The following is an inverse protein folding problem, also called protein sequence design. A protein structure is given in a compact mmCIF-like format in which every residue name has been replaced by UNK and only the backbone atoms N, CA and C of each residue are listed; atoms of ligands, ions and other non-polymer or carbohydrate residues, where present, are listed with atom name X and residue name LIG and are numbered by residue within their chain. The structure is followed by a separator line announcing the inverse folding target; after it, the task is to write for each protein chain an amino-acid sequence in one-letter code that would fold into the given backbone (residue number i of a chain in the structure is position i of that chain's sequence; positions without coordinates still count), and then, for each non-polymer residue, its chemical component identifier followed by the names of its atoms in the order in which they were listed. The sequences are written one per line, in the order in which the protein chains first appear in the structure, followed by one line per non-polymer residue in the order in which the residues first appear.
data_IF_130530399883
#
_entry.id   IF_130530399883
#
_cell.length_a   1.000
_cell.length_b   1.000
_cell.length_c   1.000
_cell.angle_alpha   90.00
_cell.angle_beta   90.00
_cell.angle_gamma   90.00
#
_symmetry.space_group_name_H-M   'P 1'
#
loop_
_entity.id
_entity.type
_entity.pdbx_description
1 polymer ?
#
# COMPACT_ATOMS: atom_id res chain seq x y z
N UNK A 1 10.72 -6.37 9.06
CA UNK A 1 8.92 -6.68 8.84
C UNK A 1 7.94 -6.16 10.07
N UNK A 2 7.00 -6.26 9.67
CA UNK A 2 5.51 -5.37 10.33
C UNK A 2 5.26 -6.56 11.04
N UNK A 3 5.23 -6.78 12.68
CA UNK A 3 4.49 -7.88 13.46
C UNK A 3 3.04 -8.02 13.10
N UNK A 4 2.65 -6.82 13.43
CA UNK A 4 0.73 -7.02 12.92
C UNK A 4 0.99 -5.34 12.57
N UNK A 5 0.58 -5.13 11.62
CA UNK A 5 0.43 -4.40 10.86
C UNK A 5 -0.43 -3.09 10.98
N UNK A 6 0.07 -1.98 11.47
CA UNK A 6 -1.51 -0.41 11.61
C UNK A 6 -1.34 0.44 10.84
N UNK A 7 -2.19 0.22 9.82
CA UNK A 7 -2.25 0.75 8.67
C UNK A 7 -2.99 2.65 9.13
N UNK A 8 -2.39 3.59 8.34
CA UNK A 8 -2.73 4.56 7.91
C UNK A 8 -3.25 4.72 6.65
N UNK A 9 -4.37 5.49 6.37
CA UNK A 9 -4.71 5.70 5.14
C UNK A 9 -4.82 7.53 4.45
N UNK A 10 -4.04 7.45 4.14
CA UNK A 10 -3.59 9.16 3.98
C UNK A 10 -4.26 9.67 2.55
N UNK A 11 -5.60 9.97 2.02
CA UNK A 11 -5.81 10.57 0.79
C UNK A 11 -5.26 11.90 0.58
N UNK A 12 -4.31 12.15 -0.23
CA UNK A 12 -4.03 13.79 -0.47
C UNK A 12 -5.18 14.14 -1.66
N UNK A 13 -5.51 14.97 -1.83
CA UNK A 13 -5.71 16.78 -2.36
C UNK A 13 -7.39 16.56 -2.26
N UNK A 14 -7.89 18.06 -2.46
CA UNK A 14 -9.40 17.78 -2.27
C UNK A 14 -10.24 17.14 -2.87
N UNK A 15 -10.01 16.35 -4.42
CA UNK A 15 -10.41 15.92 -5.02
C UNK A 15 -10.89 14.62 -4.25
N UNK A 16 -10.51 14.01 -3.08
CA UNK A 16 -10.97 13.07 -2.16
C UNK A 16 -12.37 13.56 -1.52
N UNK A 17 -12.58 14.82 -1.59
CA UNK A 17 -13.27 15.08 -0.82
C UNK A 17 -14.93 15.58 -1.95
N UNK A 18 -14.91 15.27 -3.08
CA UNK A 18 -15.72 15.43 -4.12
C UNK A 18 -16.04 13.84 -4.58
N UNK A 19 -17.45 13.43 -5.50
CA UNK A 19 -17.86 12.65 -5.64
C UNK A 19 -17.39 12.39 -7.03
N UNK A 20 -16.62 11.50 -7.15
CA UNK A 20 -17.12 9.79 -7.19
C UNK A 20 -15.73 9.67 -5.76
N UNK A 21 -15.18 9.83 -5.93
CA UNK A 21 -13.63 9.95 -4.81
C UNK A 21 -14.14 9.61 -3.73
N UNK A 22 -14.93 10.55 -2.85
CA UNK A 22 -15.01 10.41 -1.28
C UNK A 22 -15.82 9.33 -1.33
N UNK A 23 -16.71 8.17 -2.05
CA UNK A 23 -17.15 7.11 -1.76
C UNK A 23 -16.30 5.97 -1.30
N UNK A 24 -14.90 6.17 -2.48
CA UNK A 24 -13.88 5.29 -2.21
C UNK A 24 -13.01 5.76 -1.26
N UNK A 25 -13.19 6.71 -0.18
CA UNK A 25 -12.50 6.34 1.03
C UNK A 25 -13.05 5.19 1.92
N UNK A 26 -14.36 5.59 2.11
CA UNK A 26 -15.03 4.31 2.76
C UNK A 26 -14.67 2.81 2.19
N UNK A 27 -14.51 2.77 1.19
CA UNK A 27 -14.89 1.27 0.63
C UNK A 27 -13.03 1.09 0.62
N UNK A 28 -12.43 1.91 0.40
CA UNK A 28 -10.66 1.18 0.79
C UNK A 28 -10.56 1.72 2.29
N UNK A 29 -11.29 1.75 3.07
CA UNK A 29 -10.65 1.70 4.84
C UNK A 29 -11.95 0.45 5.14
N UNK A 30 -12.76 0.35 4.65
CA UNK A 30 -13.44 -1.10 4.96
C UNK A 30 -12.51 -1.83 4.22
N UNK A 31 -11.90 -2.08 3.15
CA UNK A 31 -10.87 -3.05 2.48
C UNK A 31 -10.03 -3.30 3.77
N UNK A 32 -9.01 -2.45 4.30
CA UNK A 32 -7.76 -2.24 5.39
C UNK A 32 -8.53 -3.32 6.97
N UNK A 33 -10.19 -2.75 6.74
CA UNK A 33 -10.79 -3.09 7.95
C UNK A 33 -10.85 -4.84 8.04
N UNK A 34 -11.16 -5.05 6.44
CA UNK A 34 -11.47 -6.57 6.61
C UNK A 34 -9.95 -7.04 6.34
N UNK A 35 -9.23 -6.27 5.27
CA UNK A 35 -8.14 -7.67 5.04
C UNK A 35 -6.88 -8.01 5.58
N UNK A 36 -6.70 -6.53 6.59
CA UNK A 36 -5.73 -7.20 7.76
C UNK A 36 -6.18 -8.26 9.04
N UNK A 37 -7.55 -8.71 9.11
CA UNK A 37 -7.71 -9.93 9.63
C UNK A 37 -7.54 -11.41 8.75
N UNK A 38 -7.96 -10.95 7.62
CA UNK A 38 -8.22 -12.21 6.77
C UNK A 38 -7.29 -13.32 6.33
N UNK A 39 -7.72 -14.28 5.36
CA UNK A 39 -6.52 -15.60 5.42
C UNK A 39 -5.09 -14.60 4.13
N UNK A 40 -5.49 -13.55 3.74
CA UNK A 40 -4.08 -13.20 3.07
C UNK A 40 -3.17 -13.18 4.11
N UNK A 41 -3.21 -12.24 5.50
CA UNK A 41 -2.19 -12.61 6.37
C UNK A 41 -2.23 -13.19 7.21
N UNK A 42 -3.08 -14.58 7.19
CA UNK A 42 -2.81 -15.87 7.79
C UNK A 42 -1.50 -16.30 6.87
N UNK A 43 -1.51 -16.50 5.83
CA UNK A 43 -0.47 -17.00 4.73
C UNK A 43 0.72 -16.56 5.13
N UNK A 44 1.01 -15.22 5.61
CA UNK A 44 2.19 -14.02 5.53
C UNK A 44 2.66 -14.96 7.14
N UNK A 45 2.31 -15.81 8.14
CA UNK A 45 2.48 -16.50 8.47
C UNK A 45 3.98 -17.67 8.96
N UNK A 46 4.30 -17.60 7.35
CA UNK A 46 5.10 -18.48 7.26
C UNK A 46 6.71 -17.55 6.91
N UNK A 47 6.32 -16.52 6.89
CA UNK A 47 7.65 -15.56 7.11
C UNK A 47 8.28 -14.93 8.27
N UNK A 48 7.20 -15.39 9.15
CA UNK A 48 7.78 -14.94 10.98
C UNK A 48 9.56 -15.47 10.88
N UNK A 49 9.91 -15.07 11.46
CA UNK A 49 10.98 -15.23 11.98
C UNK A 49 11.30 -15.88 13.51
N UNK A 50 12.61 -16.18 14.03
CA UNK A 50 12.91 -16.20 15.46
C UNK A 50 12.33 -15.09 16.29
N UNK A 51 12.24 -14.17 16.11
CA UNK A 51 12.60 -12.89 16.86
C UNK A 51 11.11 -12.20 16.40
N UNK A 52 10.54 -12.26 15.42
CA UNK A 52 9.11 -11.43 15.12
C UNK A 52 8.15 -12.46 14.42
N UNK A 53 6.86 -12.43 14.71
CA UNK A 53 6.03 -13.19 14.76
C UNK A 53 4.87 -11.96 13.78
N UNK A 54 4.73 -12.55 12.50
CA UNK A 54 3.47 -12.18 11.29
C UNK A 54 2.06 -12.44 12.15
N UNK A 55 1.13 -11.62 12.82
CA UNK A 55 0.20 -11.77 13.07
C UNK A 55 -0.72 -10.86 12.30
N UNK A 56 -2.20 -10.93 12.59
CA UNK A 56 -3.30 -9.63 11.93
C UNK A 56 -2.78 -8.18 12.68
N UNK A 57 -3.33 -7.09 11.72
CA UNK A 57 -3.10 -6.35 12.34
C UNK A 57 -4.65 -5.28 12.09
N UNK A 58 -4.42 -3.94 12.10
CA UNK A 58 -5.82 -3.06 12.28
C UNK A 58 -5.28 -2.23 11.63
N UNK A 59 -6.37 -0.92 11.18
CA UNK A 59 -6.43 0.36 10.04
C UNK A 59 -6.20 1.11 12.04
N UNK A 60 -5.38 2.00 12.09
CA UNK A 60 -5.72 2.66 13.29
C UNK A 60 -5.92 4.27 12.76
N UNK A 61 -6.35 4.71 11.54
CA UNK A 61 -6.79 5.38 11.05
C UNK A 61 -7.10 6.27 10.04
N UNK A 62 -7.52 7.51 9.71
CA UNK A 62 -7.71 7.91 8.02
C UNK A 62 -7.65 9.46 8.06
N UNK A 63 -6.97 10.11 7.14
CA UNK A 63 -7.02 11.56 6.76
C UNK A 63 -7.49 11.62 5.36
N UNK A 64 -7.89 12.70 4.93
CA UNK A 64 -7.69 13.22 3.92
C UNK A 64 -6.82 14.57 4.11
N UNK A 65 -5.81 14.74 3.13
CA UNK A 65 -4.96 16.18 3.27
C UNK A 65 -5.13 17.09 2.40
N UNK A 66 -5.86 18.18 2.98
CA UNK A 66 -5.97 19.16 2.09
C UNK A 66 -5.96 20.29 2.27
N UNK A 67 -4.49 20.28 3.17
CA UNK A 67 -3.69 21.74 2.71
C UNK A 67 -2.70 22.07 1.90
N UNK A 68 -2.44 21.35 0.84
CA UNK A 68 -1.81 21.10 -0.27
C UNK A 68 -2.98 20.32 -1.50
N UNK A 69 -2.63 20.75 -2.44
CA UNK A 69 -3.25 19.94 -3.50
C UNK A 69 -1.77 18.67 -4.29
N UNK A 70 -2.07 18.00 -4.35
CA UNK A 70 -1.02 17.59 -5.53
C UNK A 70 -1.33 18.42 -7.13
N UNK A 71 -0.02 18.05 -7.48
CA UNK A 71 0.13 18.80 -8.43
C UNK A 71 0.09 17.76 -9.66
N UNK A 72 0.07 17.70 -11.09
CA UNK A 72 -0.40 17.04 -12.25
C UNK A 72 0.83 15.91 -12.21
N UNK A 73 2.03 16.18 -11.69
CA UNK A 73 3.23 15.15 -11.48
C UNK A 73 3.43 15.25 -9.97
N UNK A 74 3.41 14.52 -9.34
CA UNK A 74 4.07 14.27 -8.01
C UNK A 74 5.65 13.71 -7.65
N UNK A 75 6.58 14.01 -7.32
CA UNK A 75 7.95 13.26 -7.31
C UNK A 75 7.62 12.85 -5.93
N UNK A 76 8.45 11.19 -5.81
CA UNK A 76 8.42 11.19 -4.61
C UNK A 76 9.33 11.36 -3.09
N UNK A 77 9.65 12.55 -3.41
CA UNK A 77 10.05 13.14 -2.43
C UNK A 77 9.18 14.71 -2.05
N UNK A 78 8.28 14.92 -3.03
CA UNK A 78 7.37 15.41 -2.30
C UNK A 78 6.23 15.27 -1.55
N UNK A 79 6.13 13.35 -2.56
CA UNK A 79 4.79 12.80 -1.23
C UNK A 79 6.12 12.40 0.64
N UNK A 80 7.33 12.31 0.16
CA UNK A 80 7.76 12.12 1.58
C UNK A 80 7.87 13.46 2.52
N UNK A 81 7.99 14.68 1.77
CA UNK A 81 8.16 15.89 2.36
C UNK A 81 6.36 16.05 3.32
N UNK A 82 5.44 15.83 1.96
CA UNK A 82 4.12 15.94 2.29
C UNK A 82 3.74 15.05 4.04
N UNK A 83 4.25 13.70 3.96
CA UNK A 83 3.90 13.04 4.91
C UNK A 83 4.32 13.19 6.28
N UNK A 84 5.81 13.79 6.37
CA UNK A 84 6.62 14.59 7.38
C UNK A 84 5.79 14.99 8.04
N UNK A 85 5.35 16.00 6.95
CA UNK A 85 5.01 17.39 7.44
C UNK A 85 3.71 17.12 8.12
N UNK A 86 2.51 16.16 7.32
CA UNK A 86 1.86 15.84 8.29
C UNK A 86 1.23 15.52 9.53
N UNK A 87 2.46 14.37 9.45
CA UNK A 87 3.06 13.57 10.96
C UNK A 87 3.30 14.42 12.03
N UNK A 88 4.22 15.53 11.75
CA UNK A 88 4.71 16.70 12.50
C UNK A 88 3.75 16.97 12.96
N UNK A 89 2.75 17.70 12.25
CA UNK A 89 1.87 19.07 12.34
C UNK A 89 -0.04 18.49 12.48
N UNK A 90 -0.24 17.47 12.47
CA UNK A 90 -1.76 17.38 11.86
C UNK A 90 -2.17 15.91 13.05
N UNK A 91 -2.53 16.43 13.66
CA UNK A 91 -3.12 15.74 15.59
C UNK A 91 -3.44 14.53 14.89
N UNK A 92 -4.28 13.98 13.61
CA UNK A 92 -5.24 13.50 13.35
C UNK A 92 -4.21 12.00 12.40
N UNK A 93 -2.66 12.58 12.08
CA UNK A 93 -1.56 11.19 11.61
C UNK A 93 -1.10 10.82 13.05
N UNK A 94 -1.56 9.33 13.46
CA UNK A 94 -0.37 8.42 14.57
C UNK A 94 1.07 9.23 14.50
N UNK A 95 1.74 8.28 15.36
CA UNK A 95 3.30 8.55 15.48
C UNK A 95 3.59 7.91 14.67
N UNK A 96 4.98 7.44 13.87
CA UNK A 96 5.27 6.14 13.25
C UNK A 96 5.76 5.42 14.53
N UNK A 97 5.27 3.80 14.17
CA UNK A 97 5.76 2.42 15.13
C UNK A 97 6.53 1.41 14.19
N UNK A 98 7.33 0.51 15.29
CA UNK A 98 7.68 -0.37 13.96
C UNK A 98 6.37 -1.25 13.19
N UNK A 99 5.08 -0.93 13.54
CA UNK A 99 4.31 -1.08 12.45
C UNK A 99 3.66 -0.98 11.96
N UNK A 100 3.97 0.42 11.95
CA UNK A 100 2.74 1.46 11.76
C UNK A 100 3.04 1.85 9.83
N UNK A 101 2.20 1.95 9.29
CA UNK A 101 1.96 1.44 7.86
C UNK A 101 1.10 2.54 6.96
N UNK A 102 1.74 4.00 6.42
CA UNK A 102 1.25 4.71 6.04
C UNK A 102 0.45 4.70 4.88
N UNK A 103 -0.46 4.08 4.14
CA UNK A 103 -0.66 4.35 2.29
C UNK A 103 -1.21 5.36 2.06
N UNK A 104 -0.65 5.57 1.27
CA UNK A 104 -0.71 7.68 0.79
C UNK A 104 -1.36 7.08 -0.68
N UNK A 105 -3.05 7.40 -1.11
CA UNK A 105 -3.54 7.57 -2.09
C UNK A 105 -3.67 8.84 -2.88
N UNK A 106 -3.28 8.95 -4.29
CA UNK A 106 -3.41 10.26 -4.90
C UNK A 106 -4.21 9.97 -6.04
N UNK A 107 -5.21 11.16 -6.22
CA UNK A 107 -6.04 11.25 -7.45
C UNK A 107 -6.05 11.08 -8.54
N UNK A 108 -7.02 10.95 -8.97
CA UNK A 108 -6.92 10.91 -10.97
C UNK A 108 -6.53 11.44 -11.40
N UNK A 109 -5.37 11.74 -12.56
CA UNK A 109 -4.99 12.43 -13.11
C UNK A 109 -3.40 12.95 -12.73
N UNK A 110 -3.30 12.49 -11.26
CA UNK A 110 -1.95 12.72 -11.11
C UNK A 110 -0.79 11.54 -11.17
N UNK A 111 0.30 11.71 -12.19
CA UNK A 111 1.60 11.11 -11.89
C UNK A 111 2.26 11.11 -10.90
N UNK A 112 2.67 10.05 -10.23
CA UNK A 112 3.95 9.79 -9.60
C UNK A 112 4.98 9.84 -10.24
N UNK A 113 6.12 9.97 -9.93
CA UNK A 113 7.55 9.87 -10.44
C UNK A 113 8.27 9.13 -9.19
N UNK A 114 9.11 8.35 -9.43
CA UNK A 114 9.85 7.82 -8.44
C UNK A 114 11.19 7.71 -9.10
N UNK A 115 12.48 8.27 -8.85
CA UNK A 115 13.59 8.58 -10.01
C UNK A 115 13.29 8.50 -11.36
N UNK A 116 13.66 7.75 -11.85
CA UNK A 116 13.47 7.60 -13.94
C UNK A 116 11.87 7.03 -13.77
N UNK A 117 11.64 6.12 -13.11
CA UNK A 117 10.14 5.74 -13.00
C UNK A 117 8.79 6.38 -13.01
N UNK A 118 7.57 6.41 -13.72
CA UNK A 118 6.49 7.11 -13.60
C UNK A 118 5.16 6.01 -13.20
N UNK A 119 4.40 6.25 -12.34
CA UNK A 119 2.96 5.74 -12.16
C UNK A 119 2.04 5.25 -13.88
N UNK A 120 1.49 4.48 -14.28
CA UNK A 120 0.59 3.96 -15.41
C UNK A 120 1.32 3.39 -16.12
N UNK A 121 3.05 3.58 -16.29
CA UNK A 121 4.19 3.15 -17.48
C UNK A 121 5.06 2.23 -16.66
N UNK A 122 5.67 2.63 -15.62
CA UNK A 122 6.52 1.51 -14.99
C UNK A 122 5.81 0.45 -13.78
N UNK A 123 4.95 1.44 -12.87
CA UNK A 123 4.51 0.65 -11.91
C UNK A 123 2.62 1.06 -11.57
N UNK A 124 1.99 0.42 -10.61
CA UNK A 124 1.21 0.82 -10.48
C UNK A 124 0.64 1.30 -8.70
N UNK A 125 1.84 0.76 -7.78
CA UNK A 125 2.28 0.74 -6.29
C UNK A 125 3.68 1.06 -5.94
N UNK A 126 3.92 1.43 -5.14
CA UNK A 126 4.82 0.65 -4.35
C UNK A 126 4.60 1.08 -3.11
N UNK A 127 5.88 0.66 -2.36
CA UNK A 127 6.00 0.88 -0.62
C UNK A 127 8.20 1.18 -0.59
N UNK A 128 7.89 1.99 0.44
CA UNK A 128 9.45 2.16 0.47
C UNK A 128 9.54 3.00 2.60
N UNK A 129 10.57 3.34 2.70
CA UNK A 129 10.28 3.78 4.13
C UNK A 129 11.88 5.26 4.16
N UNK A 130 11.10 5.84 4.84
CA UNK A 130 11.78 7.34 5.23
C UNK A 130 12.92 6.65 6.66
N UNK A 131 13.93 6.66 6.32
CA UNK A 131 14.75 6.89 6.91
C UNK A 131 15.30 5.63 7.51
N UNK A 132 14.44 4.67 7.14
CA UNK A 132 14.32 3.14 7.49
C UNK A 132 12.76 3.15 9.35
N UNK A 133 12.32 4.36 9.36
CA UNK A 133 11.54 4.09 10.46
C UNK A 133 10.19 4.97 9.73
N UNK A 134 9.67 5.34 9.02
CA UNK A 134 8.50 5.81 8.05
C UNK A 134 8.31 4.82 7.39
N UNK A 135 7.53 3.91 7.30
CA UNK A 135 6.66 3.08 6.66
C UNK A 135 5.82 2.95 5.72
N UNK A 136 5.82 3.38 4.10
CA UNK A 136 4.84 4.00 3.31
C UNK A 136 4.76 3.36 2.40
N UNK A 137 3.62 3.12 1.59
CA UNK A 137 3.01 2.43 0.50
C UNK A 137 2.24 3.93 -0.36
N UNK A 138 2.73 4.06 -1.61
CA UNK A 138 1.96 5.32 -2.65
C UNK A 138 1.34 4.62 -3.45
N UNK A 139 0.12 4.75 -4.17
CA UNK A 139 -1.04 4.04 -4.45
C UNK A 139 -1.52 5.51 -5.46
N UNK A 140 -1.07 5.68 -6.49
CA UNK A 140 -1.48 6.57 -7.74
C UNK A 140 -2.90 5.63 -8.12
N UNK A 141 -4.36 6.91 -8.67
CA UNK A 141 -4.99 6.57 -8.58
C UNK A 141 -4.63 5.29 -10.36
N UNK A 142 -5.60 3.79 -10.39
CA UNK A 142 -5.49 3.36 -11.88
C UNK A 142 -5.99 4.14 -12.85
N UNK A 143 -5.93 5.19 -13.31
CA UNK A 143 -6.67 5.68 -14.61
C UNK A 143 -5.86 5.27 -15.91
N UNK A 144 -5.26 4.15 -16.09
CA UNK A 144 -4.38 3.63 -17.41
C UNK A 144 -4.85 2.10 -17.44
N UNK A 145 -4.69 1.82 -18.59
CA UNK A 145 -5.00 0.34 -19.02
C UNK A 145 -4.14 -0.86 -18.45
N UNK A 146 -3.05 -0.45 -18.26
CA UNK A 146 -1.73 -1.41 -17.40
C UNK A 146 -2.13 -1.46 -16.31
N UNK A 147 -2.71 -0.15 -15.41
CA UNK A 147 -2.86 -0.83 -13.91
C UNK A 147 -4.39 -0.61 -13.74
N UNK A 148 -5.00 -0.43 -14.36
CA UNK A 148 -6.68 -1.22 -14.51
C UNK A 148 -6.23 -2.96 -14.69
N UNK A 149 -5.93 -3.38 -15.76
CA UNK A 149 -5.83 -4.96 -15.63
C UNK A 149 -6.82 -5.43 -16.37
N UNK A 150 -7.87 -4.65 -17.26
CA UNK A 150 -9.44 -4.91 -17.15
C UNK A 150 -10.39 -5.26 -16.15
N UNK A 151 -9.47 -4.31 -14.81
CA UNK A 151 -10.58 -4.58 -13.46
C UNK A 151 -11.67 -3.08 -13.19
N UNK A 152 -12.38 -3.13 -12.43
CA UNK A 152 -12.86 -1.80 -12.12
C UNK A 152 -11.63 -0.98 -11.20
N UNK A 153 -11.73 0.46 -11.47
CA UNK A 153 -10.62 1.23 -10.61
C UNK A 153 -10.79 0.85 -9.05
N UNK A 154 -11.95 0.53 -8.56
CA UNK A 154 -11.57 -0.51 -7.15
C UNK A 154 -11.03 -1.46 -6.90
N UNK A 155 -11.16 -2.27 -7.57
CA UNK A 155 -10.64 -3.88 -7.21
C UNK A 155 -8.83 -3.83 -8.40
N UNK A 156 -9.31 -2.69 -8.64
CA UNK A 156 -7.19 -2.41 -9.02
C UNK A 156 -6.86 -1.81 -8.05
N UNK A 157 -7.18 -0.74 -7.31
CA UNK A 157 -7.01 -0.15 -6.11
C UNK A 157 -6.22 -1.14 -4.69
N UNK A 158 -7.58 -2.54 -4.46
CA UNK A 158 -7.16 -2.82 -3.98
C UNK A 158 -6.54 -4.43 -4.29
N UNK A 159 -6.30 -4.56 -5.26
CA UNK A 159 -5.46 -5.41 -5.90
C UNK A 159 -3.72 -5.16 -5.57
N UNK A 160 -3.20 -3.79 -5.74
CA UNK A 160 -2.17 -3.19 -5.88
C UNK A 160 -1.95 -2.80 -3.95
N UNK A 161 -3.20 -2.64 -3.65
CA UNK A 161 -2.71 -1.88 -2.04
C UNK A 161 -2.58 -2.95 -1.28
N UNK A 162 -3.18 -4.31 -1.92
CA UNK A 162 -2.67 -5.77 -0.91
C UNK A 162 -1.35 -6.47 -1.60
N UNK A 163 -1.16 -6.33 -2.90
CA UNK A 163 0.66 -6.31 -3.10
C UNK A 163 1.66 -5.44 -2.06
N UNK A 164 1.59 -4.23 -2.20
CA UNK A 164 2.25 -3.14 -1.03
C UNK A 164 2.33 -3.66 0.19
N UNK A 165 0.93 -3.92 0.66
CA UNK A 165 0.19 -4.12 2.03
C UNK A 165 1.41 -5.75 2.16
N UNK A 166 1.70 -6.93 1.48
CA UNK A 166 2.29 -8.29 1.58
C UNK A 166 3.22 -7.59 1.84
N UNK A 167 4.27 -7.33 1.17
CA UNK A 167 5.75 -6.72 0.87
C UNK A 167 5.83 -6.07 1.68
N UNK A 168 5.28 -4.86 1.90
CA UNK A 168 5.58 -4.18 3.10
C UNK A 168 5.36 -4.82 4.56
N UNK A 169 4.92 -5.80 4.75
CA UNK A 169 4.70 -6.64 5.84
C UNK A 169 5.96 -7.50 5.68
N UNK A 170 6.53 -8.15 4.87
CA UNK A 170 7.59 -9.04 5.05
C UNK A 170 9.11 -8.15 4.67
N UNK A 171 8.90 -7.22 4.22
CA UNK A 171 10.08 -6.04 3.80
C UNK A 171 9.70 -4.59 3.79
N UNK A 172 9.85 -4.64 5.03
CA UNK A 172 8.88 -2.91 5.53
C UNK A 172 10.28 -1.88 4.20
N UNK A 173 11.36 -2.10 4.71
CA UNK A 173 12.66 -1.28 3.53
C UNK A 173 12.98 -2.26 2.61
N UNK A 174 12.41 -1.97 1.38
CA UNK A 174 13.09 -2.63 0.22
C UNK A 174 14.33 -3.00 0.36
N UNK A 175 14.44 -5.02 0.04
CA UNK A 175 15.75 -5.65 0.27
C UNK A 175 16.31 -5.60 1.49
N UNK A 176 15.54 -5.57 2.56
CA UNK A 176 16.45 -5.37 4.08
C UNK A 176 15.22 -6.53 4.92
N UNK A 177 14.40 -6.94 4.15
CA UNK A 177 13.38 -8.18 4.77
C UNK A 177 13.60 -9.54 3.92
N UNK A 178 12.06 -10.04 3.62
CA UNK A 178 11.94 -11.48 2.81
C UNK A 178 12.33 -10.31 1.61
N UNK A 179 13.25 -11.24 1.09
CA UNK A 179 13.70 -10.95 -0.90
C UNK A 179 13.80 -11.95 -1.33
N UNK A 180 13.82 -12.39 -2.22
CA UNK A 180 14.05 -13.66 -3.61
C UNK A 180 15.35 -12.72 -4.23
N UNK A 181 16.40 -12.87 -4.17
CA UNK A 181 17.67 -12.52 -5.29
C UNK A 181 17.61 -12.61 -6.64
N UNK A 182 16.43 -13.56 -6.89
CA UNK A 182 15.93 -14.05 -8.46
C UNK A 182 14.79 -13.27 -8.54
N UNK A 183 13.68 -13.36 -7.59
CA UNK A 183 12.30 -13.22 -8.34
C UNK A 183 11.89 -12.12 -8.20
N UNK A 184 12.77 -11.02 -6.90
CA UNK A 184 12.01 -10.41 -6.04
C UNK A 184 11.61 -10.66 -4.88
N UNK A 185 10.33 -9.50 -4.13
CA UNK A 185 9.75 -9.87 -3.31
C UNK A 185 8.36 -10.59 -3.57
N UNK A 186 7.42 -10.77 -2.17
CA UNK A 186 6.56 -11.96 -2.52
C UNK A 186 5.05 -11.50 -3.61
N UNK A 187 5.44 -10.53 -4.12
CA UNK A 187 4.00 -9.75 -4.54
C UNK A 187 4.38 -9.54 -5.86
N UNK A 188 5.98 -9.29 -6.06
CA UNK A 188 6.53 -9.59 -7.31
C UNK A 188 6.26 -10.87 -8.33
N UNK A 189 6.70 -11.91 -7.79
CA UNK A 189 6.77 -12.74 -8.15
C UNK A 189 5.33 -13.84 -8.28
N UNK A 190 4.29 -13.14 -7.76
CA UNK A 190 2.89 -12.78 -7.88
C UNK A 190 2.42 -12.05 -8.92
N UNK A 191 3.27 -11.12 -9.86
CA UNK A 191 2.35 -9.95 -10.26
C UNK A 191 0.89 -10.44 -10.82
N UNK A 192 0.03 -9.77 -11.30
CA UNK A 192 -1.08 -9.75 -11.87
C UNK A 192 -2.05 -10.94 -11.67
N UNK A 193 -1.56 -11.84 -10.88
CA UNK A 193 -2.20 -12.93 -10.02
C UNK A 193 -3.23 -12.83 -9.52
N UNK A 194 -4.49 -12.63 -9.45
CA UNK A 194 -5.37 -12.01 -8.68
C UNK A 194 -6.66 -13.51 -7.77
N UNK A 195 -6.49 -13.21 -6.89
CA UNK A 195 -7.68 -13.82 -6.31
C UNK A 195 -9.23 -12.83 -5.04
N UNK A 196 -10.16 -13.58 -4.70
CA UNK A 196 -11.16 -13.27 -3.98
C UNK A 196 -10.54 -13.65 -2.82
N UNK A 197 -10.72 -12.45 -1.92
CA UNK A 197 -10.73 -12.83 -0.49
C UNK A 197 -11.52 -11.80 0.32
N UNK A 198 -12.69 -12.55 0.69
CA UNK A 198 -13.95 -11.97 1.26
C UNK A 198 -15.15 -11.86 -0.41
N UNK A 199 -14.88 -9.97 -0.57
CA UNK A 199 -15.57 -9.13 -1.35
C UNK A 199 -14.69 -8.30 -2.30
N UNK A 200 -13.58 -8.82 -1.66
CA UNK A 200 -12.42 -8.03 -2.67
C UNK A 200 -11.42 -8.46 -2.95
N UNK A 201 -10.93 -8.36 -4.76
CA UNK A 201 -10.09 -8.61 -5.46
C UNK A 201 -8.58 -8.83 -4.86
N UNK A 202 -8.10 -8.73 -4.45
CA UNK A 202 -6.56 -9.07 -4.44
C UNK A 202 -5.46 -9.28 -4.96
N UNK A 203 -4.44 -9.29 -4.82
CA UNK A 203 -3.13 -10.57 -5.79
C UNK A 203 -3.05 -11.04 -4.57
N UNK A 204 -2.65 -12.45 -5.34
CA UNK A 204 -1.95 -13.23 -4.89
C UNK A 204 -0.55 -13.33 -4.29
N UNK A 205 0.05 -13.98 -2.97
CA UNK A 205 0.93 -13.68 -2.53
C UNK A 205 1.86 -15.36 -2.98
N UNK A 206 3.10 -15.04 -3.02
CA UNK A 206 4.53 -16.03 -3.43
C UNK A 206 4.11 -16.73 -2.20
N UNK A 207 4.15 -18.28 -1.58
CA UNK A 207 4.01 -19.27 -0.74
C UNK A 207 5.17 -19.93 -0.86
N UNK A 208 6.20 -19.68 0.22
CA UNK A 208 7.30 -21.19 -0.10
C UNK A 208 7.22 -22.44 0.29
N UNK A 209 5.99 -22.13 1.68
CA UNK A 209 5.10 -23.88 1.85
C UNK A 209 4.84 -24.20 0.57
N UNK A 210 3.69 -23.77 -0.29
CA UNK A 210 3.01 -24.83 -1.43
C UNK A 210 4.38 -24.33 -2.83
N UNK A 211 5.35 -23.41 -2.64
CA UNK A 211 5.79 -23.11 -3.82
C UNK A 211 5.33 -22.76 -5.12
N UNK A 212 4.21 -21.73 -5.11
CA UNK A 212 3.34 -21.19 -5.72
C UNK A 212 2.54 -19.68 -5.49
N UNK A 213 1.88 -19.26 -6.30
CA UNK A 213 1.10 -17.69 -5.87
C UNK A 213 -0.14 -18.81 -5.49
N UNK A 214 -0.45 -18.03 -4.30
CA UNK A 214 -1.77 -18.20 -3.40
C UNK A 214 -2.68 -17.49 -3.12
#
# INVERSE_FOLDING_TARGET
MLSNAQIFTAFWGTAWQQTPQSNSIQQLNDFFDYILTSSLIDQLAEYSTPTQTIGHGSRIGTATVTTSDPGQSVTDAAIQNMLQNEIANNAAFPQPTSNTLYFVYLPPGVVVVQGSSSSCQSFCGYHDAINGQIFYSVMPYPDCAGCLGGLAAFDALTTTSSHELCEAITDPVPGQGWYDDTNGEIGDICAWKTKQVGNYTVQQEWSNKTGSCT
#
